data_IF_086110878094
#
_entry.id   IF_086110878094
#
_cell.length_a   1.000
_cell.length_b   1.000
_cell.length_c   1.000
_cell.angle_alpha   90.00
_cell.angle_beta   90.00
_cell.angle_gamma   90.00
#
_symmetry.space_group_name_H-M   'P 1'
#
loop_
_entity.id
_entity.type
_entity.pdbx_description
1 polymer ?
#
# COMPACT_ATOMS: atom_id res chain seq x y z
N UNK A 1 -2.03 20.05 19.22
CA UNK A 1 -1.46 18.49 18.99
C UNK A 1 0.05 19.10 18.23
N UNK A 2 0.11 19.75 16.88
CA UNK A 2 1.27 19.99 16.20
C UNK A 2 2.20 20.71 17.18
N UNK A 3 1.79 21.92 18.05
CA UNK A 3 2.41 23.02 18.45
C UNK A 3 2.87 21.98 20.23
N UNK A 4 1.97 20.87 20.20
CA UNK A 4 2.58 20.30 21.80
C UNK A 4 3.86 19.33 21.44
N UNK A 5 3.44 18.71 20.39
CA UNK A 5 4.92 17.97 19.73
C UNK A 5 6.10 18.95 19.82
N UNK A 6 5.95 19.86 19.12
CA UNK A 6 7.28 21.17 18.73
C UNK A 6 7.51 21.33 20.18
N UNK A 7 6.68 21.73 21.15
CA UNK A 7 7.18 21.75 22.46
C UNK A 7 7.99 20.88 23.39
N UNK A 8 7.64 19.76 23.24
CA UNK A 8 8.00 18.04 23.88
C UNK A 8 9.23 17.80 23.46
N UNK A 9 9.47 17.95 21.85
CA UNK A 9 10.60 18.21 21.04
C UNK A 9 11.96 19.06 21.26
N UNK A 10 11.34 20.06 21.59
CA UNK A 10 12.57 20.99 21.22
C UNK A 10 13.39 21.30 20.61
N UNK A 11 12.94 20.88 18.98
CA UNK A 11 13.68 20.81 18.11
C UNK A 11 13.65 22.64 17.18
N UNK A 12 14.32 22.83 16.51
CA UNK A 12 14.39 24.10 15.77
C UNK A 12 13.97 23.99 14.52
N UNK A 13 13.73 22.79 14.06
CA UNK A 13 13.12 22.70 13.03
C UNK A 13 11.68 23.28 12.50
N UNK A 14 11.80 24.06 11.08
CA UNK A 14 10.60 24.61 10.67
C UNK A 14 9.79 23.33 10.48
N UNK A 15 10.30 22.32 10.05
CA UNK A 15 9.50 21.02 9.11
C UNK A 15 9.83 20.05 9.71
N UNK A 16 8.78 19.33 10.42
CA UNK A 16 9.05 18.37 11.51
C UNK A 16 8.70 16.72 10.19
N UNK A 17 9.89 15.76 9.94
CA UNK A 17 9.20 14.10 9.72
C UNK A 17 9.36 13.55 10.73
N UNK A 18 8.65 12.50 10.56
CA UNK A 18 8.74 11.15 11.36
C UNK A 18 9.80 10.74 11.88
N UNK A 19 10.81 10.99 11.41
CA UNK A 19 12.43 11.20 11.97
C UNK A 19 12.81 11.55 13.13
N UNK A 20 12.21 12.65 13.38
CA UNK A 20 12.11 13.63 14.43
C UNK A 20 11.82 12.90 15.96
N UNK A 21 10.60 12.30 15.57
CA UNK A 21 10.30 11.42 16.69
C UNK A 21 10.50 9.95 17.05
N UNK A 22 11.02 9.51 15.66
CA UNK A 22 11.71 8.29 16.17
C UNK A 22 13.05 8.16 16.70
N UNK A 23 13.66 9.81 17.16
CA UNK A 23 14.88 9.47 18.09
C UNK A 23 14.50 8.85 19.13
N UNK A 24 15.05 8.03 19.95
CA UNK A 24 15.42 6.89 21.43
C UNK A 24 15.31 8.33 21.98
N UNK A 25 16.01 9.81 22.29
CA UNK A 25 15.42 10.28 23.20
C UNK A 25 13.78 11.11 23.10
N UNK A 26 13.10 11.15 22.28
CA UNK A 26 11.73 11.41 22.37
C UNK A 26 10.80 10.28 22.71
N UNK A 27 11.72 9.17 22.82
CA UNK A 27 10.38 7.68 23.24
C UNK A 27 8.93 8.62 24.00
N UNK A 28 9.02 9.02 24.77
CA UNK A 28 7.88 9.33 25.95
C UNK A 28 7.20 10.23 24.78
N UNK A 29 7.48 11.34 24.25
CA UNK A 29 6.88 11.85 23.11
C UNK A 29 6.17 10.98 22.27
N UNK A 30 6.79 9.71 21.27
CA UNK A 30 6.02 9.31 20.45
C UNK A 30 5.18 8.07 21.02
N UNK A 31 5.16 7.88 22.21
CA UNK A 31 4.05 7.28 22.90
C UNK A 31 3.07 7.65 23.80
N UNK A 32 3.05 9.10 23.86
CA UNK A 32 1.86 9.72 24.03
C UNK A 32 1.53 10.31 22.93
N UNK A 33 1.89 10.45 22.01
CA UNK A 33 1.52 10.84 20.32
C UNK A 33 0.49 9.44 19.67
N UNK A 34 1.20 8.20 20.29
CA UNK A 34 0.59 6.71 19.60
C UNK A 34 -0.89 6.80 20.91
N UNK A 35 -0.71 7.47 22.13
CA UNK A 35 -2.13 6.77 22.71
C UNK A 35 -2.63 7.96 22.45
N UNK A 36 -2.50 9.48 22.46
CA UNK A 36 -3.39 10.48 21.97
C UNK A 36 -4.26 10.36 20.99
N UNK A 37 -4.02 9.71 19.78
CA UNK A 37 -4.70 9.70 18.87
C UNK A 37 -5.69 8.57 18.15
N UNK A 38 -5.39 7.72 19.27
CA UNK A 38 -6.20 6.24 19.46
C UNK A 38 -7.58 6.72 19.14
N UNK A 39 -7.80 5.59 18.30
CA UNK A 39 -9.52 5.48 17.71
C UNK A 39 -10.11 6.87 16.48
N UNK A 40 -8.57 7.89 16.43
CA UNK A 40 -8.92 9.14 15.82
C UNK A 40 -8.28 9.10 14.29
N UNK A 41 -7.43 8.19 14.15
CA UNK A 41 -6.53 7.85 13.21
C UNK A 41 -6.51 6.65 12.82
N UNK A 42 -5.74 6.71 11.39
CA UNK A 42 -6.05 5.15 10.44
C UNK A 42 -4.77 5.36 9.70
N UNK A 43 -4.18 3.97 9.57
CA UNK A 43 -2.95 4.10 8.16
C UNK A 43 -3.28 2.91 7.82
N UNK A 44 -3.06 2.85 6.46
CA UNK A 44 -2.85 1.61 5.66
C UNK A 44 -1.67 1.72 4.88
N UNK A 45 -1.17 0.37 5.29
CA UNK A 45 -0.12 0.28 5.10
C UNK A 45 0.13 -1.19 3.95
N UNK A 46 0.75 -0.39 2.68
CA UNK A 46 0.88 -0.95 1.36
C UNK A 46 2.22 -1.91 1.04
N UNK A 47 2.38 -3.14 1.01
CA UNK A 47 3.42 -3.71 0.78
C UNK A 47 3.72 -3.42 -0.67
N UNK A 48 4.85 -3.19 -1.39
CA UNK A 48 5.18 -2.78 -2.53
C UNK A 48 4.78 -4.41 -3.15
N UNK A 49 5.58 -5.48 -3.14
CA UNK A 49 5.31 -6.60 -3.59
C UNK A 49 4.04 -7.11 -3.66
N UNK A 50 3.28 -7.13 -2.67
CA UNK A 50 1.67 -7.31 -2.23
C UNK A 50 1.09 -6.49 -3.53
N UNK A 51 1.27 -5.22 -3.54
CA UNK A 51 0.43 -4.02 -4.53
C UNK A 51 0.89 -4.79 -5.47
N UNK A 52 2.28 -4.75 -6.01
CA UNK A 52 1.95 -4.99 -7.39
C UNK A 52 1.88 -6.58 -7.96
N UNK A 53 1.82 -7.30 -7.10
CA UNK A 53 1.28 -8.79 -7.35
C UNK A 53 -0.62 -8.50 -7.38
N UNK A 54 -1.14 -7.95 -6.63
CA UNK A 54 -2.32 -7.76 -6.55
C UNK A 54 -3.19 -6.71 -7.71
N UNK A 55 -1.58 -6.06 -8.58
CA UNK A 55 -2.17 -4.95 -9.35
C UNK A 55 -2.10 -6.50 -11.12
N UNK A 56 -0.94 -6.78 -10.98
CA UNK A 56 -0.87 -8.14 -11.84
C UNK A 56 -1.91 -8.80 -12.38
N UNK A 57 -2.82 -9.36 -11.21
CA UNK A 57 -3.86 -10.60 -10.99
C UNK A 57 -4.98 -9.35 -11.66
N UNK A 58 -5.25 -8.42 -11.15
CA UNK A 58 -6.57 -7.47 -11.62
C UNK A 58 -6.10 -7.19 -13.23
N UNK A 59 -5.05 -6.72 -13.38
CA UNK A 59 -5.18 -6.44 -15.28
C UNK A 59 -4.89 -7.67 -15.98
N UNK A 60 -4.88 -9.05 -15.40
CA UNK A 60 -4.70 -10.12 -16.51
C UNK A 60 -6.12 -10.78 -16.04
N UNK A 61 -6.65 -10.31 -15.41
CA UNK A 61 -8.73 -10.65 -14.96
C UNK A 61 -8.14 -11.95 -14.40
N UNK A 62 -7.24 -11.79 -13.23
CA UNK A 62 -7.38 -12.85 -11.89
C UNK A 62 -8.68 -12.62 -11.04
N UNK A 63 -9.00 -13.59 -10.13
CA UNK A 63 -10.08 -13.61 -9.24
C UNK A 63 -10.02 -12.77 -8.39
N UNK A 64 -10.87 -12.69 -7.25
CA UNK A 64 -10.44 -12.19 -5.91
C UNK A 64 -9.87 -13.17 -4.83
N UNK A 65 -8.91 -12.78 -4.09
CA UNK A 65 -7.89 -13.82 -3.07
C UNK A 65 -6.81 -14.19 -4.13
N UNK A 66 -6.78 -14.19 -5.35
CA UNK A 66 -5.37 -15.07 -6.09
C UNK A 66 -4.27 -14.29 -5.69
N UNK A 67 -4.23 -12.98 -5.84
CA UNK A 67 -3.16 -12.40 -4.76
C UNK A 67 -2.54 -12.98 -3.90
N UNK A 68 -2.86 -12.94 -2.40
CA UNK A 68 -3.23 -13.52 -1.44
C UNK A 68 -2.63 -15.28 -1.36
N UNK A 69 -3.69 -16.27 -2.34
CA UNK A 69 -2.70 -17.25 -2.38
C UNK A 69 -1.24 -17.17 -3.40
N UNK A 70 -1.24 -16.20 -4.11
CA UNK A 70 0.11 -16.13 -4.60
C UNK A 70 1.11 -16.00 -3.71
N UNK A 71 0.92 -14.72 -2.92
CA UNK A 71 2.07 -14.23 -1.65
C UNK A 71 2.01 -15.33 -0.65
N UNK A 72 0.68 -15.93 -0.05
CA UNK A 72 0.78 -16.79 0.66
C UNK A 72 1.87 -18.37 0.33
N UNK A 73 1.77 -18.76 -0.97
CA UNK A 73 2.96 -19.50 -1.38
C UNK A 73 4.92 -19.07 -1.11
N UNK A 74 4.77 -18.26 -0.58
CA UNK A 74 5.94 -17.52 0.21
C UNK A 74 6.99 -17.88 -0.99
N UNK A 75 7.47 -17.54 -2.42
CA UNK A 75 8.22 -17.40 -3.28
C UNK A 75 9.53 -16.12 -2.82
N UNK A 76 10.57 -16.54 -3.42
CA UNK A 76 12.08 -15.86 -3.12
C UNK A 76 12.97 -16.88 -3.82
N UNK A 77 13.56 -15.59 -4.37
CA UNK A 77 14.92 -15.82 -5.57
C UNK A 77 14.51 -15.66 -7.11
N UNK A 78 15.55 -15.70 -7.45
CA UNK A 78 15.77 -15.23 -9.09
C UNK A 78 14.01 -14.34 -9.83
N UNK A 79 13.65 -15.79 -9.92
CA UNK A 79 12.39 -16.58 -10.81
C UNK A 79 11.12 -15.32 -9.79
N UNK A 80 11.28 -15.12 -8.32
CA UNK A 80 10.58 -14.38 -8.02
C UNK A 80 10.94 -12.76 -8.53
N UNK A 81 11.95 -12.40 -8.40
CA UNK A 81 12.38 -10.92 -8.87
C UNK A 81 12.08 -10.91 -9.58
N UNK A 82 12.52 -11.73 -10.68
CA UNK A 82 12.02 -11.55 -12.44
C UNK A 82 10.94 -11.35 -12.46
N UNK A 83 9.93 -11.91 -11.95
CA UNK A 83 8.30 -11.95 -11.98
C UNK A 83 7.95 -10.43 -11.70
N UNK A 84 8.64 -9.78 -10.23
CA UNK A 84 8.37 -8.75 -10.13
C UNK A 84 8.82 -7.34 -10.77
N UNK A 85 10.17 -7.91 -11.32
CA UNK A 85 10.58 -6.65 -11.76
C UNK A 85 10.05 -6.46 -13.53
N UNK A 86 9.80 -8.02 -14.03
CA UNK A 86 9.06 -7.59 -15.39
C UNK A 86 7.84 -7.15 -15.05
N UNK A 87 6.56 -7.58 -14.24
CA UNK A 87 5.55 -7.40 -13.57
C UNK A 87 5.66 -5.81 -14.06
N UNK A 88 6.12 -5.13 -13.30
CA UNK A 88 6.44 -3.75 -12.74
C UNK A 88 6.71 -3.33 -13.73
N UNK A 89 7.42 -3.50 -14.92
CA UNK A 89 8.00 -3.22 -16.22
C UNK A 89 6.53 -3.25 -17.06
N UNK A 90 5.92 -4.11 -17.12
CA UNK A 90 4.56 -4.78 -17.82
C UNK A 90 3.53 -2.95 -17.56
N UNK A 91 3.68 -3.01 -15.76
CA UNK A 91 1.96 -2.16 -15.75
C UNK A 91 2.73 -0.81 -15.48
N UNK A 92 4.10 -0.44 -15.77
CA UNK A 92 4.28 1.02 -15.81
C UNK A 92 4.06 1.61 -17.16
N UNK A 93 3.68 3.04 -17.17
CA UNK A 93 2.95 4.12 -17.89
C UNK A 93 4.00 4.39 -19.15
N UNK A 94 5.22 4.49 -18.97
CA UNK A 94 6.32 4.91 -19.70
C UNK A 94 6.86 3.64 -19.77
N UNK A 95 7.25 2.90 -20.98
CA UNK A 95 8.35 1.76 -21.45
C UNK A 95 9.27 2.44 -22.69
N UNK A 96 10.85 2.45 -22.43
CA UNK A 96 11.62 2.20 -22.90
C UNK A 96 11.58 1.31 -23.74
N UNK A 97 10.52 0.53 -24.28
CA UNK A 97 10.98 -1.08 -25.10
C UNK A 97 9.32 -1.40 -25.65
N UNK A 98 9.28 -1.87 -26.72
CA UNK A 98 7.85 -2.00 -27.01
C UNK A 98 7.32 -2.98 -26.41
N UNK A 99 5.85 -3.01 -26.44
CA UNK A 99 4.71 -3.56 -25.21
C UNK A 99 4.51 -4.72 -25.62
N UNK A 100 5.02 -6.02 -26.80
CA UNK A 100 5.14 -6.66 -27.37
C UNK A 100 6.45 -7.33 -26.65
N UNK A 101 7.39 -7.04 -26.54
CA UNK A 101 8.51 -7.34 -26.09
C UNK A 101 8.36 -7.65 -24.13
N UNK A 102 7.81 -6.62 -23.77
CA UNK A 102 7.65 -6.24 -22.18
C UNK A 102 6.37 -7.66 -22.30
N UNK A 103 5.50 -7.76 -22.83
CA UNK A 103 4.71 -8.74 -22.74
C UNK A 103 5.29 -10.30 -22.59
N UNK A 104 6.00 -10.50 -23.73
CA UNK A 104 6.74 -11.57 -24.06
C UNK A 104 7.37 -12.07 -22.51
N UNK A 105 8.55 -11.34 -22.08
CA UNK A 105 9.34 -11.05 -21.26
C UNK A 105 8.40 -11.28 -19.68
N UNK A 106 7.51 -10.72 -19.74
CA UNK A 106 6.32 -10.83 -18.50
C UNK A 106 5.72 -12.38 -18.36
N UNK A 107 4.93 -12.44 -19.54
CA UNK A 107 5.07 -13.97 -19.77
C UNK A 107 6.25 -15.15 -19.22
N UNK A 108 7.53 -15.00 -19.52
CA UNK A 108 8.37 -15.73 -19.62
C UNK A 108 8.59 -15.70 -18.51
N UNK A 109 8.36 -14.76 -17.22
CA UNK A 109 8.72 -15.14 -15.98
C UNK A 109 7.41 -15.82 -14.90
N UNK A 110 6.61 -15.15 -15.54
CA UNK A 110 4.93 -16.46 -14.93
C UNK A 110 5.25 -18.13 -15.13
N UNK A 111 6.09 -18.35 -16.38
CA UNK A 111 6.04 -19.52 -16.82
C UNK A 111 7.30 -19.95 -15.54
N UNK A 112 8.35 -19.54 -15.56
CA UNK A 112 9.56 -19.66 -14.35
C UNK A 112 8.96 -19.68 -13.27
N UNK A 113 8.37 -18.80 -12.79
CA UNK A 113 7.86 -18.67 -11.30
C UNK A 113 6.85 -20.31 -11.30
N UNK A 114 6.01 -20.55 -12.30
CA UNK A 114 5.25 -21.72 -11.93
C UNK A 114 5.76 -23.02 -11.72
N UNK A 115 7.05 -23.22 -12.70
CA UNK A 115 8.15 -24.08 -12.54
C UNK A 115 8.77 -24.31 -11.20
N UNK A 116 8.60 -23.73 -10.50
CA UNK A 116 9.15 -23.35 -9.37
C UNK A 116 8.05 -23.21 -8.05
N UNK A 117 6.93 -22.91 -8.22
CA UNK A 117 5.71 -23.27 -6.97
C UNK A 117 5.40 -24.81 -6.97
N UNK A 118 5.29 -24.87 -5.66
CA UNK A 118 5.04 -25.63 -4.49
C UNK A 118 3.62 -26.27 -4.38
N UNK A 119 2.40 -25.16 -4.13
CA UNK A 119 1.42 -25.33 -4.04
C UNK A 119 0.72 -25.54 -5.21
N UNK A 120 -0.53 -26.53 -5.73
CA UNK A 120 -1.09 -26.91 -6.79
C UNK A 120 -2.03 -25.44 -6.95
N UNK A 121 -2.51 -24.67 -6.06
CA UNK A 121 -3.22 -23.57 -6.15
C UNK A 121 -2.69 -22.49 -6.35
N UNK A 122 -1.52 -22.05 -6.06
CA UNK A 122 -0.52 -21.00 -6.87
C UNK A 122 0.01 -21.81 -8.56
N UNK A 123 0.37 -22.60 -8.53
CA UNK A 123 0.39 -23.20 -10.14
C UNK A 123 -0.74 -22.85 -11.28
N UNK A 124 -1.89 -23.65 -10.52
CA UNK A 124 -2.88 -23.33 -11.50
C UNK A 124 -3.50 -21.57 -11.78
N UNK A 125 -3.18 -20.94 -10.71
CA UNK A 125 -3.54 -19.41 -10.70
C UNK A 125 -2.15 -18.97 -11.93
N UNK A 126 -1.23 -19.07 -11.62
CA UNK A 126 0.02 -18.80 -12.44
C UNK A 126 -0.52 -19.61 -14.23
N UNK A 127 -0.64 -20.78 -14.18
CA UNK A 127 -1.24 -21.35 -15.62
C UNK A 127 -2.04 -20.30 -16.18
N UNK A 128 -3.55 -19.93 -15.35
CA UNK A 128 -4.20 -19.46 -15.80
C UNK A 128 -3.84 -17.78 -16.37
N UNK A 129 -3.12 -17.44 -15.58
CA UNK A 129 -2.50 -15.58 -15.78
C UNK A 129 -1.38 -15.61 -16.92
N UNK A 130 -0.63 -17.06 -16.93
CA UNK A 130 0.18 -16.88 -18.49
C UNK A 130 -0.68 -17.09 -19.13
N UNK A 131 -1.82 -18.02 -19.93
CA UNK A 131 -2.79 -17.54 -20.86
C UNK A 131 -3.28 -16.42 -21.25
N UNK A 132 -2.94 -15.44 -20.37
CA UNK A 132 -3.84 -14.16 -20.98
C UNK A 132 -3.05 -12.89 -21.47
N UNK A 133 -2.60 -13.62 -22.90
CA UNK A 133 -1.92 -12.82 -23.41
C UNK A 133 -2.20 -11.68 -23.93
N UNK A 134 -3.57 -11.91 -24.90
CA UNK A 134 -4.23 -10.89 -25.11
C UNK A 134 -4.76 -9.71 -24.18
N UNK A 135 -4.70 -10.28 -22.96
CA UNK A 135 -5.31 -8.81 -22.23
C UNK A 135 -4.32 -8.17 -21.58
N UNK A 136 -2.67 -9.26 -21.86
CA UNK A 136 -1.75 -8.15 -21.42
C UNK A 136 -1.16 -6.91 -22.33
N UNK A 137 -0.84 -7.63 -23.63
CA UNK A 137 -1.32 -6.99 -24.91
C UNK A 137 -2.60 -5.68 -24.95
N UNK A 138 -3.75 -6.41 -24.94
CA UNK A 138 -4.78 -4.78 -24.89
C UNK A 138 -4.63 -3.86 -23.55
N UNK A 139 -4.18 -4.47 -22.49
CA UNK A 139 -3.70 -3.32 -21.73
C UNK A 139 -2.65 -2.63 -22.06
N UNK A 140 -1.45 -2.82 -21.84
CA UNK A 140 0.15 -2.10 -22.67
C UNK A 140 -0.90 -1.41 -24.41
N UNK A 141 -1.43 -1.84 -25.26
CA UNK A 141 -1.72 -0.51 -26.13
C UNK A 141 -3.39 0.19 -25.39
N UNK A 142 -3.96 0.11 -24.04
CA UNK A 142 -4.80 0.81 -24.00
C UNK A 142 -3.80 1.59 -22.65
N UNK A 143 -2.60 1.84 -22.39
CA UNK A 143 -1.93 2.67 -21.61
C UNK A 143 -2.20 3.91 -22.31
N UNK A 144 -2.91 4.70 -22.01
CA UNK A 144 -3.18 6.19 -21.82
C UNK A 144 -4.33 5.89 -20.99
N UNK A 145 -4.11 5.62 -20.08
CA UNK A 145 -5.17 5.44 -18.48
C UNK A 145 -5.24 7.00 -17.48
N UNK A 146 -6.17 7.80 -17.68
CA UNK A 146 -5.80 8.86 -16.83
C UNK A 146 -5.19 8.61 -14.82
N UNK A 147 -5.94 7.07 -14.74
CA UNK A 147 -5.03 6.74 -13.37
C UNK A 147 -4.00 5.71 -14.02
N UNK A 148 -2.91 6.06 -12.79
CA UNK A 148 -1.31 5.14 -13.44
C UNK A 148 -1.57 3.84 -12.17
N UNK A 149 -2.14 2.78 -12.90
CA UNK A 149 -2.01 1.50 -11.93
C UNK A 149 -1.41 1.38 -11.24
N UNK A 150 -0.17 1.92 -11.23
CA UNK A 150 0.78 1.22 -10.15
C UNK A 150 0.86 2.71 -8.89
N UNK A 151 0.15 3.48 -8.94
CA UNK A 151 0.04 4.77 -8.27
C UNK A 151 -1.25 4.49 -7.34
N UNK A 152 -1.16 3.91 -5.58
CA UNK A 152 -1.91 3.78 -5.07
C UNK A 152 -3.31 5.05 -4.35
N UNK A 153 -2.21 5.71 -4.68
CA UNK A 153 -2.72 7.06 -4.21
C UNK A 153 -4.36 7.09 -4.91
N UNK A 154 -4.86 7.15 -5.62
CA UNK A 154 -6.66 6.69 -5.92
C UNK A 154 -7.13 6.02 -5.84
N UNK A 155 -7.05 4.41 -5.38
CA UNK A 155 -7.73 3.93 -4.80
C UNK A 155 -7.71 4.44 -3.38
N UNK A 156 -6.05 4.03 -2.35
CA UNK A 156 -6.17 4.78 -1.17
C UNK A 156 -7.04 6.20 -0.96
N UNK A 157 -7.02 6.65 -1.32
CA UNK A 157 -8.15 8.22 -1.51
C UNK A 157 -9.89 7.67 -1.42
N UNK A 158 -10.10 6.59 -1.86
CA UNK A 158 -11.49 6.58 -2.01
C UNK A 158 -12.05 5.00 -0.78
N UNK A 159 -10.90 4.45 -0.37
CA UNK A 159 -10.78 4.27 1.03
C UNK A 159 -10.69 4.28 1.90
N UNK A 160 -10.05 5.49 2.00
CA UNK A 160 -9.94 6.64 3.06
C UNK A 160 -11.43 7.17 3.55
N UNK A 161 -11.88 7.56 1.85
CA UNK A 161 -13.30 7.91 2.80
C UNK A 161 -14.56 7.26 3.13
N UNK A 162 -14.35 5.94 2.34
CA UNK A 162 -14.74 5.08 2.80
C UNK A 162 -15.16 4.59 4.17
N UNK A 163 -13.80 4.79 5.08
CA UNK A 163 -13.48 4.45 6.37
C UNK A 163 -14.14 5.52 7.18
N UNK A 164 -13.95 6.28 6.57
CA UNK A 164 -14.15 7.55 7.99
C UNK A 164 -15.88 7.90 7.29
N UNK A 165 -16.28 7.53 6.13
CA UNK A 165 -18.04 7.43 5.73
C UNK A 165 -19.02 7.05 6.76
N UNK A 166 -20.50 7.11 6.57
CA UNK A 166 -21.48 6.24 6.71
C UNK A 166 -22.18 6.86 6.40
N UNK A 167 -23.70 6.35 6.25
CA UNK A 167 -24.61 6.85 5.86
C UNK A 167 -25.08 7.78 6.53
N UNK A 168 -25.12 9.21 5.85
CA UNK A 168 -25.59 10.30 6.37
C UNK A 168 -24.52 10.69 6.78
N UNK A 169 -23.35 10.59 7.17
CA UNK A 169 -22.48 11.27 7.27
C UNK A 169 -21.73 11.40 6.49
N UNK A 170 -21.50 12.50 5.22
CA UNK A 170 -20.47 12.75 4.42
C UNK A 170 -18.99 13.21 4.62
N UNK A 171 -18.30 12.79 4.20
CA UNK A 171 -17.00 13.28 5.03
C UNK A 171 -16.16 14.59 3.58
N UNK A 172 -15.33 15.27 4.14
CA UNK A 172 -14.64 16.35 3.20
C UNK A 172 -13.32 15.85 3.22
N UNK A 173 -12.30 15.47 2.68
CA UNK A 173 -11.04 15.02 2.73
C UNK A 173 -10.04 16.66 2.37
N UNK A 174 -9.18 16.39 3.43
CA UNK A 174 -8.16 17.00 3.08
C UNK A 174 -7.23 16.22 2.87
N UNK A 175 -6.36 16.67 1.99
CA UNK A 175 -5.26 16.33 1.33
C UNK A 175 -3.94 17.22 0.84
N UNK A 176 -2.74 16.59 1.11
CA UNK A 176 -1.36 17.79 0.98
C UNK A 176 -1.64 17.75 -0.95
N UNK A 177 -0.92 19.15 -0.96
CA UNK A 177 -0.88 19.13 -2.60
C UNK A 177 -0.12 18.00 -3.48
N UNK A 178 -0.38 17.26 -4.59
CA UNK A 178 -0.31 16.51 -5.23
C UNK A 178 -0.23 16.75 -6.78
N UNK A 179 0.67 16.88 -7.71
CA UNK A 179 0.54 16.90 -8.52
C UNK A 179 0.00 16.04 -9.52
N UNK A 180 -0.61 14.47 -9.18
CA UNK A 180 -1.14 13.92 -9.70
C UNK A 180 -2.98 14.24 -9.77
N UNK A 181 -2.92 14.98 -8.82
CA UNK A 181 -4.55 14.95 -8.45
C UNK A 181 -4.88 16.08 -8.96
N UNK A 182 -5.29 16.31 -10.28
CA UNK A 182 -5.80 17.02 -11.24
C UNK A 182 -6.96 17.21 -10.79
N UNK A 183 -8.24 18.27 -11.57
CA UNK A 183 -9.02 18.39 -11.59
C UNK A 183 -10.14 17.11 -11.97
N UNK A 184 -9.62 16.52 -12.85
CA UNK A 184 -9.97 15.79 -13.87
C UNK A 184 -10.14 14.24 -13.01
N UNK A 185 -9.06 14.24 -12.39
CA UNK A 185 -8.67 13.12 -11.60
C UNK A 185 -9.20 12.75 -10.22
N UNK A 186 -9.40 14.50 -9.12
CA UNK A 186 -10.41 14.32 -8.47
C UNK A 186 -11.99 13.99 -8.82
N UNK A 187 -12.43 14.27 -9.52
CA UNK A 187 -13.87 14.13 -10.87
C UNK A 187 -13.66 12.78 -10.51
N UNK A 188 -12.91 12.15 -10.94
CA UNK A 188 -12.94 10.27 -11.58
C UNK A 188 -12.91 10.35 -9.85
N UNK A 189 -12.30 10.07 -8.49
CA UNK A 189 -12.26 9.70 -7.30
C UNK A 189 -13.81 10.30 -6.89
N UNK A 190 -14.56 10.98 -7.45
CA UNK A 190 -15.75 11.42 -6.47
C UNK A 190 -16.83 10.40 -7.28
N UNK A 191 -16.45 10.29 -8.61
CA UNK A 191 -17.39 9.44 -9.02
C UNK A 191 -16.95 7.76 -8.94
N UNK A 192 -16.13 7.30 -8.27
CA UNK A 192 -15.91 6.07 -8.10
C UNK A 192 -16.41 5.70 -6.53
N UNK A 193 -16.50 7.01 -5.68
CA UNK A 193 -16.64 7.10 -4.41
C UNK A 193 -18.47 6.65 -4.54
N UNK A 194 -18.89 7.38 -5.46
CA UNK A 194 -20.48 7.33 -5.78
C UNK A 194 -20.65 6.11 -6.51
N UNK A 195 -20.20 5.17 -6.82
CA UNK A 195 -20.18 3.91 -7.17
C UNK A 195 -19.97 2.82 -6.29
N UNK A 196 -19.39 3.31 -5.14
CA UNK A 196 -19.47 2.50 -4.12
C UNK A 196 -20.15 2.87 -2.98
N UNK A 197 -21.49 4.37 -3.19
CA UNK A 197 -22.16 4.12 -2.06
C UNK A 197 -21.64 4.83 -0.94
N UNK A 198 -20.31 5.85 -1.38
CA UNK A 198 -19.21 6.14 -0.36
C UNK A 198 -19.38 7.60 -0.34
N UNK A 199 -20.12 8.48 0.90
CA UNK A 199 -20.19 9.68 0.77
C UNK A 199 -19.18 10.69 1.49
N UNK A 200 -18.41 10.92 0.00
CA UNK A 200 -17.82 12.16 -0.27
C UNK A 200 -17.77 13.34 -0.68
N UNK A 201 -17.93 14.11 0.26
CA UNK A 201 -18.75 15.46 0.05
C UNK A 201 -17.89 16.51 -0.94
N UNK A 202 -16.38 16.01 -0.39
CA UNK A 202 -15.72 16.78 -1.23
C UNK A 202 -14.15 17.10 -1.22
N UNK A 203 -13.11 17.47 -1.50
CA UNK A 203 -11.95 17.60 -1.42
C UNK A 203 -11.32 18.50 -2.19
N UNK A 204 -10.26 18.89 -0.60
CA UNK A 204 -9.48 20.41 -0.69
C UNK A 204 -8.00 20.03 -0.64
N UNK A 205 -7.26 20.53 -1.68
CA UNK A 205 -5.82 20.06 -1.58
C UNK A 205 -4.99 21.57 -0.81
N UNK A 206 -4.55 21.01 0.28
CA UNK A 206 -3.79 22.22 1.08
C UNK A 206 -1.94 21.78 0.70
N UNK A 207 -1.39 22.87 1.28
CA UNK A 207 -0.12 22.90 1.74
C UNK A 207 0.27 22.30 2.68
N UNK A 208 1.40 20.90 2.79
CA UNK A 208 1.59 20.40 4.19
C UNK A 208 1.90 21.36 5.41
N UNK A 209 3.02 21.98 4.65
CA UNK A 209 3.65 22.65 6.00
C UNK A 209 2.48 24.41 6.61
N UNK A 210 1.35 24.39 5.85
CA UNK A 210 0.40 25.04 6.46
C UNK A 210 -0.99 24.55 7.42
N UNK A 211 -1.25 23.24 6.87
CA UNK A 211 -2.36 22.66 7.19
C UNK A 211 -1.59 21.21 8.59
N UNK A 212 -1.96 21.93 10.21
CA UNK A 212 -1.61 20.95 10.91
C UNK A 212 -2.23 19.60 10.83
N UNK A 213 -3.42 18.88 10.11
CA UNK A 213 -3.94 18.28 9.59
C UNK A 213 -3.12 17.19 8.64
N UNK A 214 -2.72 17.63 7.85
CA UNK A 214 -2.05 17.10 6.95
C UNK A 214 -0.45 16.32 7.64
N UNK A 215 0.34 17.37 8.22
CA UNK A 215 1.69 17.29 9.17
C UNK A 215 1.19 15.71 9.57
N UNK A 216 -0.08 15.99 10.78
CA UNK A 216 -0.04 14.93 11.93
C UNK A 216 -0.18 13.48 10.79
N UNK A 217 -1.23 13.75 9.93
CA UNK A 217 -1.22 12.29 8.94
C UNK A 217 -0.18 12.21 8.47
N UNK A 218 0.36 12.75 7.79
CA UNK A 218 1.94 12.22 7.50
C UNK A 218 3.31 12.01 8.53
N UNK A 219 3.10 12.66 9.60
CA UNK A 219 3.53 12.11 10.61
C UNK A 219 3.15 10.59 11.13
N UNK A 220 2.42 10.19 11.34
CA UNK A 220 1.63 9.16 11.60
C UNK A 220 2.05 7.88 10.45
N UNK A 221 1.94 8.32 9.67
CA UNK A 221 2.08 7.40 8.17
C UNK A 221 3.51 7.51 8.38
N UNK A 222 4.86 8.25 8.19
CA UNK A 222 5.91 7.78 8.58
C UNK A 222 6.41 6.72 9.46
N UNK A 223 5.77 7.39 11.37
CA UNK A 223 5.77 6.54 12.59
C UNK A 223 5.41 5.18 12.16
N UNK A 224 4.23 4.78 11.53
CA UNK A 224 4.02 3.57 11.41
C UNK A 224 4.78 2.61 10.30
N UNK A 225 5.08 3.08 9.30
CA UNK A 225 5.94 2.73 8.29
C UNK A 225 7.05 2.19 9.01
N UNK A 226 7.95 2.89 9.94
CA UNK A 226 8.99 2.76 10.50
C UNK A 226 9.04 1.45 11.67
N UNK A 227 7.79 1.45 12.44
CA UNK A 227 7.68 0.40 13.32
C UNK A 227 7.12 -0.79 12.65
N UNK A 228 6.29 -0.75 11.33
CA UNK A 228 6.16 -2.15 11.16
C UNK A 228 7.53 -2.47 10.13
N UNK A 229 8.05 -2.24 9.70
CA UNK A 229 9.46 -1.81 8.72
C UNK A 229 10.23 -2.77 9.60
N UNK A 230 10.67 -2.31 10.79
CA UNK A 230 11.41 -2.81 11.78
C UNK A 230 10.84 -4.17 12.37
N UNK A 231 9.58 -4.50 12.15
CA UNK A 231 8.65 -5.72 12.87
C UNK A 231 9.12 -6.25 11.97
N UNK A 232 9.03 -6.20 10.42
CA UNK A 232 9.12 -7.26 9.57
C UNK A 232 10.60 -7.54 9.26
N UNK A 233 11.56 -6.73 9.50
CA UNK A 233 13.02 -7.28 9.87
C UNK A 233 13.62 -7.70 11.03
N UNK A 234 12.78 -7.87 12.23
CA UNK A 234 12.71 -8.89 12.96
C UNK A 234 14.05 -8.00 14.26
N UNK A 235 13.30 -6.64 14.39
CA UNK A 235 14.02 -5.57 14.97
C UNK A 235 12.91 -4.51 15.94
N UNK A 236 12.07 -5.16 15.61
CA UNK A 236 10.73 -4.69 15.91
C UNK A 236 10.68 -4.10 17.69
N UNK A 237 10.25 -3.38 17.79
CA UNK A 237 10.14 -2.70 19.42
C UNK A 237 8.64 -3.30 19.46
N UNK A 238 8.45 -4.12 20.46
CA UNK A 238 7.08 -4.86 21.25
C UNK A 238 6.07 -3.89 21.35
N UNK A 239 6.73 -3.02 22.58
CA UNK A 239 5.56 -1.27 23.10
C UNK A 239 5.17 -0.46 21.83
N UNK A 240 5.95 -0.59 20.83
CA UNK A 240 5.83 0.48 19.92
C UNK A 240 4.61 -0.34 18.56
N UNK A 241 5.31 -1.10 18.55
CA UNK A 241 4.48 -2.40 17.74
C UNK A 241 2.37 -2.55 18.31
N UNK A 242 2.57 -2.91 19.65
CA UNK A 242 1.07 -3.05 20.19
C UNK A 242 0.89 -1.31 20.35
N UNK A 243 1.24 -0.37 20.53
CA UNK A 243 0.78 1.04 20.22
C UNK A 243 0.35 1.52 18.73
N UNK A 244 1.13 0.58 17.88
CA UNK A 244 0.11 1.08 16.72
C UNK A 244 -0.31 0.01 15.71
N UNK A 245 -0.91 -1.20 16.66
CA UNK A 245 -2.12 -1.96 16.17
C UNK A 245 -3.10 -0.99 15.81
N UNK A 246 -3.80 -0.79 16.90
CA UNK A 246 -5.33 0.16 17.09
C UNK A 246 -5.60 1.06 15.71
N UNK A 247 -3.91 1.10 14.75
CA UNK A 247 -3.97 2.12 13.76
C UNK A 247 -4.32 1.86 12.78
N UNK A 248 -3.76 -0.24 12.12
CA UNK A 248 -3.88 -0.39 11.26
C UNK A 248 -5.26 -1.74 11.15
N UNK A 249 -5.78 -1.20 9.64
CA UNK A 249 -6.75 -1.64 9.43
C UNK A 249 -6.93 -3.39 9.20
N UNK A 250 -7.92 -3.40 9.10
CA UNK A 250 -7.86 -5.36 9.31
C UNK A 250 -7.01 -6.39 8.19
N UNK A 251 -7.08 -5.79 7.02
CA UNK A 251 -6.10 -5.77 6.17
C UNK A 251 -4.44 -5.70 5.95
N UNK A 252 -4.24 -5.07 6.58
CA UNK A 252 -2.62 -4.89 6.89
C UNK A 252 -1.68 -5.92 8.00
N UNK A 253 -1.53 -7.10 7.19
CA UNK A 253 -0.42 -8.00 7.95
C UNK A 253 -0.91 -8.97 7.80
N UNK A 254 0.04 -10.49 6.49
CA UNK A 254 -0.59 -11.49 6.66
C UNK A 254 0.39 -11.73 8.25
N UNK A 255 -0.42 -12.79 9.21
CA UNK A 255 0.60 -13.09 10.10
C UNK A 255 1.23 -14.07 9.97
N UNK A 256 2.58 -13.97 10.23
CA UNK A 256 3.60 -15.06 9.78
C UNK A 256 3.16 -15.74 10.67
N UNK A 257 2.43 -16.64 10.94
CA UNK A 257 2.63 -17.52 12.24
C UNK A 257 3.61 -18.44 12.32
N UNK A 258 4.12 -18.21 13.62
CA UNK A 258 5.38 -18.81 14.22
C UNK A 258 5.40 -19.97 13.77
N UNK A 259 6.89 -20.65 12.93
CA UNK A 259 7.16 -21.81 12.89
C UNK A 259 6.71 -22.85 13.72
N UNK A 260 6.05 -23.82 13.64
CA UNK A 260 5.71 -24.70 14.68
C UNK A 260 7.27 -25.53 15.10
N UNK A 261 7.55 -25.45 16.40
CA UNK A 261 9.14 -26.14 16.53
C UNK A 261 8.39 -27.52 16.49
N UNK A 262 9.33 -28.24 15.86
CA UNK A 262 8.95 -29.60 15.14
C UNK A 262 9.09 -30.67 16.55
N UNK A 263 7.94 -30.81 17.20
CA UNK A 263 7.46 -31.71 18.22
C UNK A 263 8.90 -32.46 18.72
N UNK A 264 9.39 -32.81 19.59
CA UNK A 264 10.37 -33.84 20.23
C UNK A 264 9.00 -34.76 19.99
N UNK A 265 9.54 -36.04 18.83
CA UNK A 265 8.98 -37.33 18.96
C UNK A 265 10.51 -38.04 19.52
N UNK A 266 10.09 -39.24 20.51
CA UNK A 266 10.81 -39.59 21.47
C UNK A 266 11.84 -40.83 20.46
#
# INVERSE_FOLDING_TARGET
MISEIRERIRSPAEEYKANHLLREKHRAVLEWFLRTLRGSAHVELVRKESFLVGRVVEVLGGEAGDAEVLLREGFSGGAWEDFLVSGNRLLRMRAEVDGEVLVREFLGSLHALRSVAVGAAAREILGTLAGQQDRALAYRASIPALIPVLDPLFPTVVDTAAHWSSPGTPVHLVHDRQTLLTPARIEWIRQRAEERGVALAGMRLVQARSDPRVQLADFLAGIARKIAGDEVSGVGDPVLGELLRPYLGSSGLPQRQPAEEPGHLR
#
